data_IF_320185096123
#
_entry.id   IF_320185096123
#
_cell.length_a   1.000
_cell.length_b   1.000
_cell.length_c   1.000
_cell.angle_alpha   90.00
_cell.angle_beta   90.00
_cell.angle_gamma   90.00
#
_symmetry.space_group_name_H-M   'P 1'
#
loop_
_entity.id
_entity.type
_entity.pdbx_description
1 polymer ?
#
# COMPACT_ATOMS: atom_id res chain seq x y z
N UNK A 1 -18.90 -26.83 34.93
CA UNK A 1 -18.00 -25.46 35.15
C UNK A 1 -17.76 -24.38 33.86
N UNK A 2 -18.43 -23.68 32.74
CA UNK A 2 -17.92 -22.89 31.84
C UNK A 2 -16.49 -22.15 31.77
N UNK A 3 -15.63 -22.94 31.37
CA UNK A 3 -14.44 -21.94 31.20
C UNK A 3 -14.48 -21.29 30.05
N UNK A 4 -15.23 -19.64 30.64
CA UNK A 4 -15.59 -18.39 29.81
C UNK A 4 -14.01 -17.88 29.42
N UNK A 5 -12.72 -18.36 29.09
CA UNK A 5 -11.79 -17.61 28.16
C UNK A 5 -12.26 -16.19 27.41
N UNK A 6 -12.51 -15.45 28.58
CA UNK A 6 -11.82 -14.15 28.10
C UNK A 6 -10.90 -13.44 27.31
N UNK A 7 -10.62 -13.85 26.08
CA UNK A 7 -9.18 -13.22 25.51
C UNK A 7 -9.53 -11.69 25.05
N UNK A 8 -9.71 -11.10 25.95
CA UNK A 8 -9.45 -9.95 25.55
C UNK A 8 -7.93 -9.31 24.77
N UNK A 9 -8.86 -8.83 23.56
CA UNK A 9 -7.80 -8.15 22.66
C UNK A 9 -7.23 -6.70 23.01
N UNK A 10 -6.91 -5.45 23.49
CA UNK A 10 -6.52 -4.90 22.99
C UNK A 10 -5.77 -4.12 22.12
N UNK A 11 -5.70 -2.82 21.67
CA UNK A 11 -5.42 -2.52 20.86
C UNK A 11 -5.20 -1.39 20.36
N UNK A 12 -4.06 -0.28 20.56
CA UNK A 12 -4.30 0.81 21.06
C UNK A 12 -2.81 1.34 20.01
N UNK A 13 -3.37 2.23 18.57
CA UNK A 13 -1.89 3.11 18.04
C UNK A 13 -2.42 4.40 18.02
N UNK A 14 -1.28 5.17 17.66
CA UNK A 14 -0.81 6.37 18.09
C UNK A 14 -0.17 6.67 16.88
N UNK A 15 0.07 7.56 15.94
CA UNK A 15 0.42 7.94 14.61
C UNK A 15 0.54 9.63 14.51
N UNK A 16 1.81 10.28 14.26
CA UNK A 16 1.86 11.51 13.83
C UNK A 16 2.59 11.41 12.46
N UNK A 17 2.00 12.79 11.49
CA UNK A 17 2.59 12.60 10.06
C UNK A 17 2.33 13.96 10.16
N UNK A 18 3.98 14.43 9.78
CA UNK A 18 4.08 15.83 8.74
C UNK A 18 4.41 15.53 7.18
N UNK A 19 3.31 16.49 6.44
CA UNK A 19 3.59 16.30 4.90
C UNK A 19 3.95 17.35 4.50
N UNK A 20 4.91 17.94 3.93
CA UNK A 20 5.41 19.19 2.66
C UNK A 20 4.11 18.74 1.99
N UNK A 21 3.44 19.77 1.44
CA UNK A 21 3.02 20.30 -0.03
C UNK A 21 3.77 19.51 -1.37
N UNK A 22 5.23 20.20 -1.21
CA UNK A 22 5.95 19.76 -2.32
C UNK A 22 7.00 19.10 -1.90
N UNK A 23 6.57 18.42 -1.06
CA UNK A 23 8.30 18.13 -0.46
C UNK A 23 7.74 16.38 0.29
N UNK A 24 8.56 15.63 0.91
CA UNK A 24 8.55 14.35 1.36
C UNK A 24 7.15 14.54 2.51
N UNK A 25 7.06 13.29 2.72
CA UNK A 25 5.77 13.09 4.18
C UNK A 25 6.52 12.04 4.77
N UNK A 26 6.65 12.57 6.24
CA UNK A 26 7.17 11.75 7.13
C UNK A 26 6.22 11.30 8.24
N UNK A 27 6.38 10.08 9.13
CA UNK A 27 5.42 9.86 9.83
C UNK A 27 6.16 8.95 10.42
N UNK A 28 5.61 9.03 12.17
CA UNK A 28 5.84 8.05 12.77
C UNK A 28 4.61 7.62 13.79
N UNK A 29 4.73 6.31 14.24
CA UNK A 29 3.74 5.44 14.81
C UNK A 29 4.05 4.37 15.98
N UNK A 30 3.19 4.28 16.46
CA UNK A 30 3.16 3.99 17.68
C UNK A 30 2.08 2.58 18.14
N UNK A 31 2.35 1.60 18.06
CA UNK A 31 1.37 0.37 18.03
C UNK A 31 1.36 -0.18 19.37
N UNK A 32 0.16 -0.45 20.10
CA UNK A 32 0.52 -1.12 21.46
C UNK A 32 -0.71 -2.41 21.12
N UNK A 33 -0.54 -3.63 20.91
CA UNK A 33 -0.96 -4.89 21.04
C UNK A 33 -1.17 -5.88 21.56
N UNK A 34 -2.36 -5.89 22.58
CA UNK A 34 -2.52 -7.55 23.35
C UNK A 34 -2.33 -8.86 22.80
N UNK A 35 -1.16 -9.90 23.17
CA UNK A 35 -0.95 -10.72 22.54
C UNK A 35 -1.08 -11.87 23.53
N UNK A 36 -2.18 -11.74 23.99
CA UNK A 36 -2.77 -13.00 25.68
C UNK A 36 -2.19 -12.41 26.70
N UNK A 37 -1.21 -12.94 27.37
CA UNK A 37 -0.70 -12.24 28.69
C UNK A 37 0.35 -11.15 28.50
N UNK A 38 1.14 -11.24 26.89
CA UNK A 38 1.87 -10.53 27.11
C UNK A 38 1.54 -9.13 25.98
N UNK A 39 1.93 -8.23 25.85
CA UNK A 39 1.87 -7.06 25.24
C UNK A 39 3.02 -6.79 23.37
N UNK A 40 2.51 -6.10 22.90
CA UNK A 40 3.49 -6.07 21.43
C UNK A 40 3.64 -4.88 21.58
N UNK A 41 4.56 -3.77 21.27
CA UNK A 41 4.99 -2.52 21.72
C UNK A 41 5.72 -2.42 20.14
N UNK A 42 4.92 -1.58 19.10
CA UNK A 42 5.66 -1.69 17.73
C UNK A 42 6.16 0.08 17.54
N UNK A 43 7.06 0.65 17.54
CA UNK A 43 7.47 2.01 16.74
C UNK A 43 7.81 1.79 15.69
N UNK A 44 6.87 2.57 14.36
CA UNK A 44 7.47 2.17 13.06
C UNK A 44 7.55 3.71 12.76
N UNK A 45 8.31 3.66 11.70
CA UNK A 45 8.38 5.65 10.97
C UNK A 45 8.52 5.37 9.40
N UNK A 46 7.69 6.22 8.62
CA UNK A 46 7.45 5.94 7.16
C UNK A 46 7.66 7.25 6.89
N UNK A 47 8.58 7.16 5.75
CA UNK A 47 9.66 8.46 4.88
C UNK A 47 9.30 8.19 3.47
N UNK A 48 8.04 8.96 2.81
CA UNK A 48 7.53 9.16 1.73
C UNK A 48 8.19 10.25 0.69
N UNK A 49 8.54 9.91 0.07
CA UNK A 49 9.40 10.82 -0.70
C UNK A 49 8.65 10.66 -2.66
N UNK A 50 7.98 11.94 -3.07
CA UNK A 50 7.73 12.22 -4.28
C UNK A 50 8.41 12.91 -5.32
N UNK A 51 9.60 12.58 -6.02
CA UNK A 51 10.87 13.26 -6.11
C UNK A 51 10.11 13.77 -7.60
N UNK A 52 9.66 12.57 -8.54
CA UNK A 52 9.13 12.91 -9.41
C UNK A 52 7.58 12.17 -9.89
N UNK A 53 7.02 13.60 -11.37
CA UNK A 53 5.34 13.04 -11.34
C UNK A 53 5.35 11.55 -11.66
N UNK A 54 6.68 10.67 -11.74
CA UNK A 54 6.61 9.10 -12.34
C UNK A 54 6.71 8.12 -11.63
N UNK A 55 7.99 8.84 -10.22
CA UNK A 55 8.40 8.17 -9.14
C UNK A 55 8.22 8.30 -7.88
N UNK A 56 7.89 7.50 -6.90
CA UNK A 56 7.25 7.90 -5.44
C UNK A 56 8.14 6.25 -5.11
N UNK A 57 8.79 6.81 -4.08
CA UNK A 57 10.21 6.04 -3.17
C UNK A 57 9.30 6.12 -1.98
N UNK A 58 9.31 4.82 -1.20
CA UNK A 58 8.58 5.06 0.65
C UNK A 58 9.65 3.92 1.43
N UNK A 59 10.02 4.59 2.19
CA UNK A 59 10.86 3.82 3.21
C UNK A 59 10.12 3.88 4.66
N UNK A 60 10.30 2.80 4.92
CA UNK A 60 9.51 2.67 6.06
C UNK A 60 10.91 1.72 7.23
N UNK A 61 11.20 2.04 8.52
CA UNK A 61 11.06 1.36 9.47
C UNK A 61 10.78 1.10 10.78
N UNK A 62 10.90 0.00 11.49
CA UNK A 62 10.09 -0.43 12.70
C UNK A 62 10.52 -1.35 13.45
N UNK A 63 10.61 -1.25 14.91
CA UNK A 63 11.05 -1.69 16.33
C UNK A 63 9.77 -2.33 17.05
N UNK A 64 9.89 -3.69 16.97
CA UNK A 64 8.53 -4.46 17.56
C UNK A 64 9.32 -4.76 18.57
N UNK A 65 8.64 -4.87 20.44
CA UNK A 65 9.02 -5.48 21.63
C UNK A 65 7.99 -6.32 21.41
N UNK A 66 7.78 -7.60 21.90
CA UNK A 66 7.60 -8.67 22.35
C UNK A 66 8.02 -9.17 23.47
N UNK A 67 7.19 -9.29 24.53
CA UNK A 67 8.05 -9.37 26.16
C UNK A 67 9.32 -9.28 25.82
N UNK A 68 10.54 -10.14 26.00
CA UNK A 68 11.64 -10.03 26.18
C UNK A 68 12.62 -10.22 24.94
N UNK A 69 11.75 -10.10 23.56
CA UNK A 69 12.42 -9.97 22.46
C UNK A 69 12.05 -8.83 21.64
N UNK A 70 13.06 -8.35 20.98
CA UNK A 70 13.03 -7.12 20.00
C UNK A 70 13.28 -7.84 18.39
N UNK A 71 12.23 -7.15 17.88
CA UNK A 71 12.53 -6.95 16.33
C UNK A 71 12.81 -5.74 15.64
N UNK A 72 13.48 -5.59 14.22
CA UNK A 72 13.97 -4.58 13.78
C UNK A 72 13.38 -5.11 12.16
N UNK A 73 12.88 -3.81 11.79
CA UNK A 73 12.39 -4.27 10.41
C UNK A 73 12.58 -2.77 9.70
N UNK A 74 13.15 -2.99 8.32
CA UNK A 74 12.96 -2.23 7.29
C UNK A 74 12.20 -2.62 6.33
N UNK A 75 11.78 -1.68 5.42
CA UNK A 75 11.11 -1.90 4.34
C UNK A 75 11.06 -0.64 3.40
N UNK A 76 11.53 -0.72 1.89
CA UNK A 76 11.27 -0.15 1.19
C UNK A 76 10.23 -0.34 -0.03
N UNK A 77 10.05 0.81 -0.79
CA UNK A 77 8.92 0.34 -1.78
C UNK A 77 8.93 1.29 -2.92
N UNK A 78 9.14 1.65 -4.03
CA UNK A 78 9.60 1.94 -4.81
C UNK A 78 8.05 1.69 -5.78
N UNK A 79 7.61 2.78 -6.94
CA UNK A 79 6.73 2.79 -7.36
C UNK A 79 7.24 3.80 -8.81
N UNK A 80 7.16 2.89 -10.00
CA UNK A 80 7.51 3.95 -11.41
C UNK A 80 6.13 3.90 -12.11
N UNK A 81 5.70 4.93 -11.99
CA UNK A 81 4.55 5.26 -13.38
C UNK A 81 5.12 5.51 -14.62
N UNK A 82 4.84 4.82 -15.65
CA UNK A 82 5.50 4.92 -17.12
C UNK A 82 3.82 5.43 -18.13
N UNK A 83 3.72 6.58 -18.22
CA UNK A 83 2.93 7.04 -18.78
C UNK A 83 1.35 7.00 -18.11
N UNK A 84 0.31 7.06 -19.04
CA UNK A 84 -1.12 6.88 -18.54
C UNK A 84 -1.19 5.33 -17.89
N UNK A 85 -0.81 4.13 -18.53
CA UNK A 85 -1.02 2.56 -18.84
C UNK A 85 -0.22 1.45 -18.19
N UNK A 86 1.43 2.39 -17.78
CA UNK A 86 2.33 1.65 -17.25
C UNK A 86 2.14 1.71 -15.36
N UNK A 87 2.02 0.76 -14.53
CA UNK A 87 2.63 1.15 -13.07
C UNK A 87 3.21 -0.06 -12.72
N UNK A 88 4.68 0.41 -12.36
CA UNK A 88 5.76 -0.89 -11.46
C UNK A 88 5.79 -0.25 -10.25
N UNK A 89 5.10 -1.69 -9.45
CA UNK A 89 5.48 -1.40 -7.84
C UNK A 89 6.20 -2.40 -7.19
N UNK A 90 7.66 -2.23 -6.78
CA UNK A 90 8.30 -2.61 -6.30
C UNK A 90 8.14 -2.26 -4.41
N UNK A 91 8.34 -3.76 -4.11
CA UNK A 91 8.64 -3.45 -2.01
C UNK A 91 9.47 -4.09 -2.21
N UNK A 92 10.31 -3.97 -1.16
CA UNK A 92 11.29 -4.89 -0.82
C UNK A 92 11.16 -4.59 0.94
N UNK A 93 11.72 -5.67 2.10
CA UNK A 93 11.92 -5.71 3.71
C UNK A 93 12.98 -6.47 3.80
N UNK A 94 13.21 -6.54 5.42
CA UNK A 94 13.69 -7.25 5.79
C UNK A 94 13.20 -7.15 7.48
N UNK A 95 13.10 -8.46 8.24
CA UNK A 95 13.08 -7.70 9.55
C UNK A 95 13.85 -9.05 10.44
N UNK A 96 14.26 -8.57 11.40
CA UNK A 96 15.61 -9.39 12.23
C UNK A 96 15.52 -9.31 13.28
N UNK A 97 15.08 -10.31 14.25
CA UNK A 97 14.56 -10.41 15.76
C UNK A 97 15.07 -12.39 16.39
N UNK A 98 14.94 -11.76 17.65
CA UNK A 98 15.15 -13.11 18.16
C UNK A 98 16.08 -14.23 17.60
N UNK A 99 17.60 -13.45 16.96
CA UNK A 99 18.94 -14.44 16.87
C UNK A 99 18.30 -15.10 15.33
N UNK A 100 16.63 -14.47 13.96
CA UNK A 100 16.65 -15.00 13.09
C UNK A 100 16.24 -13.87 12.15
N UNK A 101 16.31 -13.85 10.93
CA UNK A 101 16.57 -12.56 9.93
C UNK A 101 15.60 -13.20 8.77
N UNK A 102 14.25 -12.40 8.43
CA UNK A 102 13.12 -12.62 7.49
C UNK A 102 13.46 -11.64 6.45
N UNK A 103 13.41 -12.39 5.28
CA UNK A 103 13.73 -11.31 4.17
C UNK A 103 12.28 -11.32 3.47
N UNK A 104 11.73 -10.26 2.96
CA UNK A 104 10.41 -10.33 1.93
C UNK A 104 10.25 -9.40 0.72
N UNK A 105 9.22 -9.38 -0.18
CA UNK A 105 9.20 -8.54 -0.67
C UNK A 105 8.78 -8.84 -1.90
N UNK A 106 7.64 -7.99 -3.05
CA UNK A 106 6.76 -7.98 -3.75
C UNK A 106 7.10 -7.27 -5.04
N UNK A 107 6.50 -7.53 -6.37
CA UNK A 107 6.93 -6.89 -7.51
C UNK A 107 5.21 -7.04 -8.17
N UNK A 108 5.40 -5.60 -8.36
CA UNK A 108 3.77 -5.52 -8.99
C UNK A 108 3.65 -5.26 -10.58
N UNK A 109 3.57 -5.30 -11.65
CA UNK A 109 3.36 -4.59 -13.02
C UNK A 109 1.90 -4.45 -13.25
N UNK A 110 0.81 -3.80 -13.35
CA UNK A 110 -0.43 -3.46 -13.94
C UNK A 110 0.04 -2.53 -14.97
N UNK A 111 -0.83 -2.86 -15.91
CA UNK A 111 -1.05 -2.45 -17.59
C UNK A 111 -2.65 -2.31 -18.18
N UNK A 112 -2.85 -1.03 -18.48
CA UNK A 112 -4.26 -0.61 -18.73
C UNK A 112 -4.17 -0.90 -20.01
N UNK A 113 -4.58 -1.58 -20.52
CA UNK A 113 -5.18 -1.83 -22.09
C UNK A 113 -6.45 -0.74 -22.15
N UNK A 114 -6.13 -0.66 -23.56
CA UNK A 114 -7.33 0.42 -23.88
C UNK A 114 -8.71 -0.36 -24.33
N UNK A 115 -9.81 -1.01 -23.93
CA UNK A 115 -11.04 -1.09 -24.51
C UNK A 115 -11.50 -0.79 -25.27
N UNK A 116 -11.96 -1.22 -26.20
CA UNK A 116 -12.44 -0.83 -27.64
C UNK A 116 -13.76 -1.33 -27.43
N UNK A 117 -14.29 -0.67 -26.11
CA UNK A 117 -16.03 -0.58 -26.35
C UNK A 117 -16.43 1.29 -27.39
N UNK A 118 -15.19 1.45 -27.45
CA UNK A 118 -15.78 3.09 -28.09
C UNK A 118 -16.17 2.78 -29.37
N UNK A 119 -15.92 1.89 -30.34
CA UNK A 119 -16.42 1.54 -31.79
C UNK A 119 -17.57 0.72 -31.89
N UNK A 120 -18.39 0.53 -31.07
CA UNK A 120 -19.41 -0.28 -31.36
C UNK A 120 -20.69 0.96 -31.57
N UNK A 121 -20.08 2.36 -30.61
CA UNK A 121 -21.34 3.26 -30.71
C UNK A 121 -21.47 3.92 -31.92
N UNK A 122 -20.59 4.20 -32.79
CA UNK A 122 -20.37 4.47 -34.20
C UNK A 122 -20.71 4.20 -35.31
N UNK A 123 -21.43 2.68 -35.15
CA UNK A 123 -21.82 1.86 -35.58
C UNK A 123 -23.47 1.81 -36.27
N UNK A 124 -23.87 2.04 -35.05
CA UNK A 124 -25.57 2.27 -34.86
C UNK A 124 -26.17 3.49 -35.01
N UNK A 125 -24.95 4.44 -35.17
CA UNK A 125 -25.66 5.87 -35.60
C UNK A 125 -25.61 6.38 -36.82
N UNK A 126 -25.15 5.12 -37.58
CA UNK A 126 -24.95 5.68 -38.90
C UNK A 126 -25.70 4.64 -40.00
N UNK A 127 -26.38 4.36 -39.64
CA UNK A 127 -27.22 3.31 -40.60
C UNK A 127 -28.97 3.95 -40.67
N UNK A 128 -29.35 5.16 -41.56
CA UNK A 128 -30.45 5.41 -41.78
C UNK A 128 -31.16 6.77 -41.97
N UNK A 129 -30.55 7.30 -43.11
CA UNK A 129 -30.79 7.94 -43.84
C UNK A 129 -30.86 7.92 -45.70
N UNK A 130 -31.74 6.94 -46.31
CA UNK A 130 -32.45 7.58 -47.17
C UNK A 130 -33.30 6.87 -48.18
N UNK A 131 -34.77 7.30 -47.85
CA UNK A 131 -35.64 6.69 -48.84
C UNK A 131 -37.42 7.35 -48.49
N UNK A 132 -37.76 7.83 -49.43
CA UNK A 132 -37.85 8.49 -50.25
C UNK A 132 -38.49 9.84 -50.61
N UNK A 133 -38.21 10.58 -51.36
CA UNK A 133 -39.24 12.03 -52.19
C UNK A 133 -39.74 10.74 -53.53
N UNK A 134 -41.13 11.58 -53.55
CA UNK A 134 -41.18 11.30 -54.97
C UNK A 134 -43.09 11.39 -54.78
N UNK A 135 -43.78 13.25 -55.08
CA UNK A 135 -44.77 13.22 -55.86
C UNK A 135 -46.58 12.65 -54.70
#
# INVERSE_FOLDING_TARGET
MSKDKQNFSIQSECAAAYTDPRGPTYSVGFDVQSAGKDLIYTVHSNTKLRTLKHHIADCAMSLTSFGKKYYVGAKLEDTILIGKRLKFVMNAGQMRGSGEVAYGGTFEATLRGKTTLALLQRKEDGNGSKESSET
#
